data_IF_299714312389
#
_entry.id   IF_299714312389
#
_cell.length_a   1.000
_cell.length_b   1.000
_cell.length_c   1.000
_cell.angle_alpha   90.00
_cell.angle_beta   90.00
_cell.angle_gamma   90.00
#
_symmetry.space_group_name_H-M   'P 1'
#
loop_
_entity.id
_entity.type
_entity.pdbx_description
1 polymer ?
#
# COMPACT_ATOMS: atom_id res chain seq x y z
N UNK A 1 19.20 -11.72 -4.82
CA UNK A 1 18.70 -11.46 -3.35
C UNK A 1 18.92 -10.30 -2.50
N UNK A 2 19.68 -11.38 -1.74
CA UNK A 2 20.36 -10.10 -0.72
C UNK A 2 20.15 -8.83 -0.37
N UNK A 3 20.71 -8.78 -1.16
CA UNK A 3 20.58 -6.97 -1.46
C UNK A 3 19.53 -6.15 -1.19
N UNK A 4 18.75 -6.94 -2.23
CA UNK A 4 17.49 -6.30 -2.52
C UNK A 4 16.61 -6.94 -1.26
N UNK A 5 16.90 -7.86 -0.33
CA UNK A 5 16.14 -8.16 1.07
C UNK A 5 16.48 -7.35 1.71
N UNK A 6 17.44 -6.67 2.21
CA UNK A 6 18.09 -5.56 2.83
C UNK A 6 17.65 -4.14 2.63
N UNK A 7 17.76 -4.16 1.43
CA UNK A 7 16.92 -2.57 1.24
C UNK A 7 15.17 -2.89 1.59
N UNK A 8 14.36 -3.42 0.99
CA UNK A 8 13.19 -3.89 1.25
C UNK A 8 13.02 -3.74 3.21
N UNK A 9 13.70 -4.48 4.38
CA UNK A 9 14.31 -4.77 5.41
C UNK A 9 14.24 -2.93 5.86
N UNK A 10 15.31 -2.29 5.23
CA UNK A 10 15.46 -0.72 5.47
C UNK A 10 14.57 -0.37 5.01
N UNK A 11 13.82 -0.17 3.98
CA UNK A 11 12.59 0.55 3.74
C UNK A 11 11.30 0.48 4.59
N UNK A 12 11.47 -0.81 5.12
CA UNK A 12 10.09 -0.64 6.08
C UNK A 12 10.26 -0.67 7.20
N UNK A 13 11.17 -0.54 7.84
CA UNK A 13 12.14 -0.04 9.07
C UNK A 13 12.11 1.54 9.21
N UNK A 14 12.05 2.28 7.92
CA UNK A 14 11.60 4.11 7.81
C UNK A 14 10.36 3.77 7.98
N UNK A 15 9.61 3.39 7.21
CA UNK A 15 8.51 3.64 7.14
C UNK A 15 8.05 3.38 8.18
N UNK A 16 8.13 2.00 9.48
CA UNK A 16 7.43 2.07 10.42
C UNK A 16 8.19 3.23 11.74
N UNK A 17 9.17 3.82 10.87
CA UNK A 17 9.67 4.83 12.09
C UNK A 17 8.91 6.27 11.70
N UNK A 18 8.45 6.14 10.40
CA UNK A 18 7.72 7.76 9.89
C UNK A 18 6.19 7.50 10.68
N UNK A 19 6.06 6.26 10.68
CA UNK A 19 4.17 5.98 11.13
C UNK A 19 4.36 6.53 12.59
N UNK A 20 5.39 5.69 13.30
CA UNK A 20 5.28 6.63 14.98
C UNK A 20 5.74 7.35 15.01
N UNK A 21 6.66 8.38 14.69
CA UNK A 21 6.87 9.69 14.57
C UNK A 21 5.42 10.69 14.50
N UNK A 22 4.78 10.43 13.06
CA UNK A 22 3.59 10.52 12.72
C UNK A 22 2.17 10.58 13.70
N UNK A 23 2.41 10.00 14.47
CA UNK A 23 1.33 9.52 15.67
C UNK A 23 1.58 10.77 16.67
N UNK A 24 2.75 11.15 17.04
CA UNK A 24 3.29 12.04 18.23
C UNK A 24 2.84 13.46 17.92
N UNK A 25 3.12 13.40 15.99
CA UNK A 25 3.07 15.01 15.63
C UNK A 25 1.84 15.61 15.94
N UNK A 26 1.50 16.76 16.70
CA UNK A 26 0.58 17.59 17.02
C UNK A 26 0.01 18.01 15.88
N UNK A 27 0.79 19.03 15.17
CA UNK A 27 0.71 20.03 14.00
C UNK A 27 0.26 19.30 12.97
N UNK A 28 -0.81 19.77 12.40
CA UNK A 28 -1.75 19.60 11.28
C UNK A 28 -1.16 19.38 9.76
N UNK A 29 0.32 20.44 10.15
CA UNK A 29 0.95 20.85 8.53
C UNK A 29 1.77 19.82 8.97
N UNK A 30 2.86 19.34 10.04
CA UNK A 30 3.44 18.74 9.80
C UNK A 30 3.02 17.22 10.22
N UNK A 31 2.04 17.01 10.29
CA UNK A 31 0.97 15.51 9.88
C UNK A 31 1.41 15.52 8.75
N UNK A 32 0.52 16.00 7.76
CA UNK A 32 0.50 16.14 6.46
C UNK A 32 2.23 15.59 5.59
N UNK A 33 2.72 16.52 5.73
CA UNK A 33 4.14 16.36 5.34
C UNK A 33 4.50 14.53 6.06
N UNK A 34 4.26 14.48 7.30
CA UNK A 34 4.82 12.92 7.63
C UNK A 34 3.63 11.89 6.64
N UNK A 35 3.15 12.19 6.38
CA UNK A 35 1.84 11.69 5.67
C UNK A 35 2.14 11.27 3.87
N UNK A 36 3.03 12.41 3.64
CA UNK A 36 3.63 12.64 2.20
C UNK A 36 4.73 11.61 2.30
N UNK A 37 5.55 11.77 3.57
CA UNK A 37 6.93 10.89 3.41
C UNK A 37 6.39 8.86 3.43
N UNK A 38 5.39 9.07 4.29
CA UNK A 38 4.83 7.38 3.91
C UNK A 38 4.36 7.16 3.18
N UNK A 39 3.60 8.08 2.12
CA UNK A 39 3.19 7.71 0.95
C UNK A 39 4.13 7.32 0.08
N UNK A 40 5.35 8.04 -0.25
CA UNK A 40 6.83 8.30 -0.73
C UNK A 40 7.71 6.80 -0.56
N UNK A 41 7.68 6.76 0.18
CA UNK A 41 8.22 5.56 1.06
C UNK A 41 7.51 4.25 0.56
N UNK A 42 6.19 4.03 0.64
CA UNK A 42 5.39 3.07 0.11
C UNK A 42 5.58 2.64 -1.65
N UNK A 43 5.14 3.82 -1.92
CA UNK A 43 5.40 3.62 -3.68
C UNK A 43 7.02 3.81 -4.38
N UNK A 44 7.76 4.14 -2.93
CA UNK A 44 8.90 3.28 -3.32
C UNK A 44 9.41 1.89 -3.11
N UNK A 45 8.87 1.54 -2.40
CA UNK A 45 8.82 -0.17 -1.58
C UNK A 45 8.22 -0.92 -3.07
N UNK A 46 7.24 -0.57 -3.50
CA UNK A 46 6.22 -0.86 -4.82
C UNK A 46 6.71 -0.92 -5.95
N UNK A 47 7.56 0.26 -6.49
CA UNK A 47 8.74 0.38 -7.37
C UNK A 47 9.53 -0.69 -7.53
N UNK A 48 9.77 -0.68 -6.71
CA UNK A 48 11.73 -2.00 -6.46
C UNK A 48 10.79 -3.31 -6.43
N UNK A 49 9.81 -3.43 -5.57
CA UNK A 49 8.91 -4.46 -6.25
C UNK A 49 8.66 -5.05 -7.18
N UNK A 50 7.93 -4.64 -7.70
CA UNK A 50 7.61 -4.81 -8.91
C UNK A 50 8.87 -4.39 -10.26
N UNK A 51 10.08 -4.09 -10.01
CA UNK A 51 11.21 -3.93 -10.46
C UNK A 51 11.63 -5.23 -10.82
N UNK A 52 11.85 -5.76 -9.56
CA UNK A 52 12.26 -6.70 -9.02
C UNK A 52 11.59 -8.11 -9.68
N UNK A 53 10.11 -8.17 -9.84
CA UNK A 53 9.45 -8.84 -9.86
C UNK A 53 8.89 -8.71 -11.65
N UNK A 54 9.26 -7.92 -12.44
CA UNK A 54 9.66 -7.91 -13.96
C UNK A 54 11.21 -8.40 -14.19
N UNK A 55 12.34 -7.77 -13.30
CA UNK A 55 13.59 -8.62 -13.41
C UNK A 55 13.38 -10.17 -13.53
N UNK A 56 12.53 -10.60 -12.21
CA UNK A 56 12.18 -12.20 -12.53
C UNK A 56 10.97 -13.14 -13.21
N UNK A 57 10.43 -11.89 -14.03
CA UNK A 57 9.71 -12.62 -14.45
C UNK A 57 10.04 -12.24 -16.06
N UNK A 58 11.24 -11.87 -16.47
CA UNK A 58 11.90 -12.78 -17.74
C UNK A 58 12.19 -13.91 -17.80
N UNK A 59 11.59 -14.97 -16.84
CA UNK A 59 11.52 -16.37 -16.63
C UNK A 59 9.89 -16.81 -16.90
N UNK A 60 9.22 -15.75 -16.63
CA UNK A 60 7.73 -16.36 -16.58
C UNK A 60 6.44 -15.42 -17.93
N UNK A 61 6.98 -15.87 -18.86
CA UNK A 61 6.10 -15.53 -20.04
C UNK A 61 4.66 -15.04 -19.55
N UNK A 62 4.27 -13.56 -19.57
CA UNK A 62 2.80 -12.91 -19.63
C UNK A 62 1.76 -13.76 -19.34
N UNK A 63 0.93 -13.43 -17.92
CA UNK A 63 -0.21 -13.30 -18.60
C UNK A 63 -0.71 -12.15 -17.28
N UNK A 64 -0.72 -10.82 -17.68
CA UNK A 64 -1.55 -9.60 -16.97
C UNK A 64 -3.27 -10.32 -17.65
N UNK A 65 -3.84 -10.93 -16.38
CA UNK A 65 -5.04 -10.92 -17.02
C UNK A 65 -5.56 -9.72 -15.33
N UNK A 66 -6.05 -8.66 -15.89
CA UNK A 66 -6.57 -7.10 -15.40
C UNK A 66 -7.52 -8.46 -14.88
N UNK A 67 -7.60 -8.22 -13.69
CA UNK A 67 -8.79 -9.11 -12.57
C UNK A 67 -9.54 -7.57 -12.53
N UNK A 68 -10.53 -6.73 -12.99
CA UNK A 68 -11.09 -5.71 -12.62
C UNK A 68 -11.88 -6.01 -11.37
N UNK A 69 -11.36 -5.17 -10.27
CA UNK A 69 -12.38 -4.61 -8.95
C UNK A 69 -13.67 -4.53 -9.54
N UNK A 70 -14.63 -5.04 -9.64
CA UNK A 70 -16.09 -4.83 -9.22
C UNK A 70 -16.15 -4.55 -7.56
N UNK A 71 -15.62 -3.18 -7.52
CA UNK A 71 -16.57 -2.67 -6.58
C UNK A 71 -17.92 -2.89 -6.26
N UNK A 72 -18.60 -4.20 -6.11
CA UNK A 72 -20.09 -4.08 -5.44
C UNK A 72 -20.45 -3.81 -4.09
N UNK A 73 -20.68 -2.03 -4.37
CA UNK A 73 -21.19 -1.48 -3.31
C UNK A 73 -22.46 -1.55 -3.19
N UNK A 74 -22.73 -3.01 -2.00
CA UNK A 74 -24.07 -3.84 -1.77
C UNK A 74 -24.70 -2.66 -1.13
N UNK A 75 -25.69 -1.53 -1.25
CA UNK A 75 -26.10 -0.47 -0.54
C UNK A 75 -26.90 -1.72 0.41
N UNK A 76 -26.88 -1.89 1.67
CA UNK A 76 -27.87 -2.35 2.43
C UNK A 76 -28.71 -1.80 3.18
N UNK A 77 -29.55 -1.51 1.74
CA UNK A 77 -30.97 -0.32 2.59
C UNK A 77 -31.75 -1.55 3.74
N UNK A 78 -31.45 -0.67 4.94
CA UNK A 78 -32.44 -1.24 6.27
C UNK A 78 -33.99 -0.34 5.44
N UNK A 79 -34.82 -2.13 5.01
CA UNK A 79 -36.43 -2.24 5.48
C UNK A 79 -36.91 -2.96 5.95
N UNK A 80 -36.87 -2.11 7.68
CA UNK A 80 -37.87 -3.09 8.83
C UNK A 80 -39.48 -3.16 7.89
N UNK A 81 -40.08 -3.88 7.33
CA UNK A 81 -41.46 -3.74 7.74
C UNK A 81 -42.62 -5.19 7.99
N UNK A 82 -42.61 -4.89 9.42
CA UNK A 82 -43.84 -5.78 10.13
C UNK A 82 -44.55 -5.97 8.61
N UNK A 83 -45.01 -7.15 8.64
CA UNK A 83 -46.61 -7.51 8.03
C UNK A 83 -47.01 -8.95 8.92
N UNK A 84 -47.81 -9.04 10.05
CA UNK A 84 -48.78 -9.80 9.99
C UNK A 84 -48.75 -10.96 10.56
#
# INVERSE_FOLDING_TARGET
MEYIEKVIEQLSNETLHSLKEMHKVKDSNERKTQAEIVHLLCQSMSSLISSTASMMSEVHDFNDEDEDFEDEDEDFEDEDEDKF
#
